data_IF_044262415184
#
_entry.id   IF_044262415184
#
_cell.length_a   1.000
_cell.length_b   1.000
_cell.length_c   1.000
_cell.angle_alpha   90.00
_cell.angle_beta   90.00
_cell.angle_gamma   90.00
#
_symmetry.space_group_name_H-M   'P 1'
#
loop_
_entity.id
_entity.type
_entity.pdbx_description
1 polymer ?
#
# COMPACT_ATOMS: atom_id res chain seq x y z
N UNK A 1 -16.54 -8.95 -7.43
CA UNK A 1 -17.29 -10.03 -6.28
C UNK A 1 -17.15 -9.13 -4.99
N UNK A 2 -15.71 -9.47 -4.22
CA UNK A 2 -15.23 -8.81 -3.33
C UNK A 2 -14.80 -7.31 -2.73
N UNK A 3 -14.28 -6.55 -4.16
CA UNK A 3 -14.45 -5.35 -4.26
C UNK A 3 -15.63 -4.86 -3.82
N UNK A 4 -16.57 -5.38 -5.24
CA UNK A 4 -18.29 -5.09 -4.81
C UNK A 4 -18.88 -5.33 -3.41
N UNK A 5 -18.56 -5.76 -3.04
CA UNK A 5 -19.26 -5.96 -1.52
C UNK A 5 -18.77 -4.90 -0.35
N UNK A 6 -17.71 -4.62 -0.42
CA UNK A 6 -16.80 -3.91 -0.02
C UNK A 6 -17.28 -2.59 -0.09
N UNK A 7 -16.56 -2.07 -0.64
CA UNK A 7 -17.26 -0.92 -1.24
C UNK A 7 -19.08 -0.66 -1.25
N UNK A 8 -19.85 -1.38 -1.66
CA UNK A 8 -21.11 -1.75 -1.10
C UNK A 8 -21.49 -0.98 0.62
N UNK A 9 -20.61 -1.69 1.43
CA UNK A 9 -20.66 -1.64 2.62
C UNK A 9 -20.28 0.07 2.93
N UNK A 10 -19.26 -0.19 2.33
CA UNK A 10 -18.40 1.65 2.68
C UNK A 10 -18.94 2.66 2.07
N UNK A 11 -19.50 2.76 1.10
CA UNK A 11 -20.47 3.71 0.55
C UNK A 11 -21.70 3.87 1.27
N UNK A 12 -22.20 3.03 2.64
CA UNK A 12 -23.18 3.47 3.73
C UNK A 12 -22.68 4.45 4.65
N UNK A 13 -21.42 4.80 4.74
CA UNK A 13 -21.39 5.32 6.05
C UNK A 13 -20.43 7.25 5.45
N UNK A 14 -20.26 7.99 6.20
CA UNK A 14 -19.57 8.94 6.31
C UNK A 14 -18.22 9.43 5.95
N UNK A 15 -17.53 8.27 5.67
CA UNK A 15 -16.09 8.00 5.86
C UNK A 15 -15.67 8.95 5.10
N UNK A 16 -14.35 9.43 5.57
CA UNK A 16 -13.60 10.30 4.87
C UNK A 16 -11.99 9.99 3.78
N UNK A 17 -11.93 8.39 4.37
CA UNK A 17 -11.27 8.00 3.23
C UNK A 17 -11.22 6.63 3.49
N UNK A 18 -10.71 5.25 3.06
CA UNK A 18 -10.30 4.39 3.18
C UNK A 18 -8.57 4.22 2.97
N UNK A 19 -7.91 3.48 3.24
CA UNK A 19 -6.02 3.00 2.87
C UNK A 19 -6.22 1.67 2.38
N UNK A 20 -5.51 1.44 1.47
CA UNK A 20 -5.09 0.13 0.99
C UNK A 20 -3.67 0.37 0.50
N UNK A 21 -2.78 -1.09 1.01
CA UNK A 21 -3.28 -1.97 2.09
C UNK A 21 -2.44 -1.83 3.16
N UNK A 22 -2.81 -3.04 3.75
CA UNK A 22 -2.23 -3.23 5.23
C UNK A 22 -1.09 -4.34 4.41
N UNK A 23 0.25 -4.68 5.09
CA UNK A 23 1.05 -5.60 4.46
C UNK A 23 -0.23 -7.13 3.74
N UNK A 24 0.54 -7.59 3.20
CA UNK A 24 -0.06 -9.19 2.51
C UNK A 24 -0.07 -10.08 3.65
N UNK A 25 -1.14 -10.88 4.30
CA UNK A 25 -1.15 -11.32 5.32
C UNK A 25 -0.18 -13.05 5.58
N UNK A 26 0.32 -13.38 6.34
CA UNK A 26 0.99 -14.91 6.18
C UNK A 26 1.61 -15.34 5.31
N UNK A 27 2.63 -14.24 4.59
CA UNK A 27 4.02 -14.79 4.25
C UNK A 27 4.97 -15.72 5.16
N UNK A 28 5.95 -16.26 4.56
CA UNK A 28 6.73 -17.11 5.00
C UNK A 28 7.96 -16.67 4.30
N UNK A 29 8.99 -16.31 4.71
CA UNK A 29 10.67 -16.09 4.60
C UNK A 29 11.19 -17.24 5.02
N UNK A 30 12.14 -18.05 4.48
CA UNK A 30 13.07 -19.26 4.79
C UNK A 30 14.37 -18.52 4.28
N UNK A 31 15.58 -18.89 5.13
CA UNK A 31 16.94 -18.32 5.01
C UNK A 31 17.45 -19.71 5.29
N UNK A 32 18.46 -20.33 4.69
CA UNK A 32 18.49 -21.77 4.75
C UNK A 32 17.50 -23.11 4.82
N UNK A 33 17.36 -23.67 6.29
CA UNK A 33 16.56 -24.55 6.97
C UNK A 33 15.64 -24.06 7.64
N UNK A 34 15.67 -22.52 7.89
CA UNK A 34 14.90 -22.13 9.07
C UNK A 34 13.81 -21.03 8.59
N UNK A 35 12.93 -20.81 9.85
CA UNK A 35 12.10 -19.20 9.45
C UNK A 35 12.61 -18.13 10.11
N UNK A 36 13.27 -16.66 9.46
CA UNK A 36 13.36 -15.77 10.09
C UNK A 36 12.90 -14.99 11.16
N UNK A 37 12.11 -15.34 11.21
CA UNK A 37 10.58 -14.86 12.58
C UNK A 37 10.36 -15.71 13.31
N UNK A 38 10.67 -14.86 14.93
CA UNK A 38 10.05 -16.30 15.91
C UNK A 38 8.48 -16.56 15.94
N UNK A 39 7.71 -15.15 16.05
CA UNK A 39 6.26 -15.32 16.44
C UNK A 39 5.42 -16.75 15.26
N UNK A 40 4.13 -17.19 15.48
CA UNK A 40 3.78 -17.95 14.46
C UNK A 40 4.37 -18.63 13.54
N UNK A 41 5.16 -19.70 13.93
CA UNK A 41 5.97 -20.23 12.87
C UNK A 41 6.57 -19.39 12.02
N UNK A 42 6.90 -18.35 11.86
CA UNK A 42 7.58 -17.75 10.96
C UNK A 42 6.50 -16.91 10.23
N UNK A 43 4.60 -17.11 10.12
CA UNK A 43 4.43 -16.30 9.14
C UNK A 43 4.16 -15.09 9.85
N UNK A 44 4.70 -14.29 8.69
CA UNK A 44 4.37 -13.16 9.20
C UNK A 44 3.32 -11.93 8.25
N UNK A 45 2.97 -10.45 8.03
CA UNK A 45 3.10 -9.48 7.10
C UNK A 45 4.20 -9.26 6.24
N UNK A 46 3.83 -9.05 4.94
CA UNK A 46 4.70 -9.01 3.98
C UNK A 46 4.46 -7.70 3.57
N UNK A 47 5.19 -7.13 3.25
CA UNK A 47 5.35 -5.16 2.71
C UNK A 47 6.45 -5.69 1.21
N UNK A 48 6.78 -3.96 1.27
CA UNK A 48 7.67 -3.63 0.41
C UNK A 48 7.58 -4.03 -1.03
N UNK A 49 8.31 -3.99 -2.05
CA UNK A 49 8.24 -4.34 -3.30
C UNK A 49 7.02 -5.34 -3.84
N UNK A 50 7.36 -6.72 -2.92
CA UNK A 50 6.24 -7.49 -3.51
C UNK A 50 4.73 -7.32 -2.69
N UNK A 51 4.58 -6.30 -2.51
CA UNK A 51 3.05 -5.96 -2.39
C UNK A 51 2.63 -5.32 -3.48
N UNK A 52 3.55 -4.50 -4.22
CA UNK A 52 3.38 -3.11 -4.86
C UNK A 52 2.40 -3.44 -6.16
N UNK A 53 1.91 -4.64 -6.57
CA UNK A 53 1.08 -5.06 -7.74
C UNK A 53 -0.08 -5.14 -6.95
N UNK A 54 -0.65 -5.91 -5.54
CA UNK A 54 -1.60 -5.76 -4.81
C UNK A 54 -2.10 -4.61 -4.65
N UNK A 55 -1.26 -3.50 -3.70
CA UNK A 55 -1.38 -2.51 -3.35
C UNK A 55 -1.90 -1.43 -4.50
N UNK A 56 -1.32 -1.50 -5.50
CA UNK A 56 -1.61 -0.46 -6.41
C UNK A 56 -3.16 -1.20 -7.40
N UNK A 57 -3.26 -2.38 -7.25
CA UNK A 57 -4.66 -3.11 -8.01
C UNK A 57 -5.85 -2.62 -6.67
N UNK A 58 -6.13 -2.60 -5.44
CA UNK A 58 -6.88 -2.41 -4.53
C UNK A 58 -6.66 -0.46 -4.27
N UNK A 59 -6.12 0.04 -4.85
CA UNK A 59 -6.48 1.50 -4.54
C UNK A 59 -6.95 1.43 -5.74
N UNK A 60 -6.66 0.97 -7.00
CA UNK A 60 -7.42 1.08 -8.72
C UNK A 60 -9.05 0.80 -8.12
N UNK A 61 -9.21 -0.50 -7.83
CA UNK A 61 -10.56 -1.39 -7.50
C UNK A 61 -11.50 -0.46 -6.88
N UNK A 62 -10.71 0.37 -5.12
CA UNK A 62 -11.90 0.82 -5.02
C UNK A 62 -12.06 2.43 -5.15
N UNK A 63 -11.23 3.04 -6.13
CA UNK A 63 -11.19 4.15 -6.68
C UNK A 63 -12.04 4.17 -7.88
N UNK A 64 -12.45 3.13 -8.46
CA UNK A 64 -13.40 2.77 -9.51
C UNK A 64 -15.11 2.72 -8.73
N UNK A 65 -14.75 2.47 -7.80
CA UNK A 65 -16.48 2.02 -6.67
C UNK A 65 -16.60 2.72 -5.47
N UNK A 66 -15.95 3.46 -5.82
CA UNK A 66 -16.26 4.43 -3.79
C UNK A 66 -16.83 5.93 -4.32
N UNK A 67 -17.62 6.36 -3.60
CA UNK A 67 -18.18 7.63 -3.66
C UNK A 67 -16.92 8.70 -3.74
N UNK A 68 -17.06 9.88 -4.40
CA UNK A 68 -16.00 10.64 -4.89
C UNK A 68 -15.70 11.13 -3.38
N UNK A 69 -16.18 11.56 -2.12
CA UNK A 69 -16.13 11.64 -1.04
C UNK A 69 -15.21 10.81 -0.20
N UNK A 70 -15.65 9.78 -0.12
CA UNK A 70 -14.30 8.54 0.21
C UNK A 70 -13.19 8.81 -0.40
N UNK A 71 -12.16 9.75 0.09
CA UNK A 71 -10.86 9.30 -0.59
C UNK A 71 -9.81 8.14 -0.20
N UNK A 72 -9.12 8.51 -1.18
CA UNK A 72 -7.76 6.76 -0.77
C UNK A 72 -6.61 7.07 -0.66
N UNK A 73 -6.48 6.74 0.54
CA UNK A 73 -4.51 6.62 0.95
C UNK A 73 -4.21 5.34 0.18
N UNK A 74 -2.92 5.43 -0.83
CA UNK A 74 -2.38 4.30 -1.15
C UNK A 74 -1.62 4.11 -0.02
N UNK A 75 -1.01 2.70 0.07
CA UNK A 75 -0.08 2.00 1.10
C UNK A 75 0.52 0.58 0.10
N UNK A 76 1.93 0.25 0.01
CA UNK A 76 2.46 -0.93 -0.35
C UNK A 76 3.16 -1.00 -1.18
N UNK A 77 4.34 -1.37 -1.46
CA UNK A 77 5.29 -0.94 -2.43
C UNK A 77 6.10 0.37 -2.73
N UNK A 78 5.86 1.39 -1.96
CA UNK A 78 6.30 2.69 -2.44
C UNK A 78 8.50 2.63 -1.81
N UNK A 79 8.79 2.73 -3.07
CA UNK A 79 9.99 2.44 -3.25
C UNK A 79 10.93 3.89 -3.52
N UNK A 80 10.40 4.23 -4.72
CA UNK A 80 10.79 5.39 -4.86
C UNK A 80 9.47 6.39 -5.72
N UNK A 81 9.84 7.83 -5.94
CA UNK A 81 8.89 8.40 -6.49
C UNK A 81 7.93 8.35 -7.88
N UNK A 82 8.45 7.10 -8.52
CA UNK A 82 7.76 6.87 -9.35
C UNK A 82 6.57 5.17 -8.97
N UNK A 83 7.02 4.78 -7.57
CA UNK A 83 6.04 4.11 -6.98
C UNK A 83 5.10 4.77 -6.49
N UNK A 84 5.17 5.94 -5.64
CA UNK A 84 4.48 7.32 -5.20
C UNK A 84 3.42 7.75 -6.74
N UNK A 85 3.93 8.13 -7.88
CA UNK A 85 3.13 8.22 -9.02
C UNK A 85 2.05 7.43 -9.65
N UNK A 86 2.80 6.37 -9.37
CA UNK A 86 2.37 4.99 -9.49
C UNK A 86 0.24 4.87 -8.87
N UNK A 87 0.67 5.11 -7.57
CA UNK A 87 -0.24 5.17 -6.34
C UNK A 87 -1.08 6.52 -6.66
N UNK A 88 -0.79 7.09 -6.91
CA UNK A 88 -1.76 8.95 -7.16
C UNK A 88 -2.58 8.32 -8.69
N UNK A 89 -1.80 7.83 -9.48
CA UNK A 89 -2.98 7.46 -10.75
C UNK A 89 -3.23 6.63 -10.79
N UNK A 90 -3.09 5.78 -9.93
CA UNK A 90 -4.22 4.77 -9.49
C UNK A 90 -5.62 5.17 -8.47
N UNK A 91 -5.55 6.76 -8.21
CA UNK A 91 -6.62 7.13 -7.59
C UNK A 91 -6.10 7.55 -6.21
N UNK A 92 -5.48 7.25 -5.28
CA UNK A 92 -4.28 7.68 -3.90
C UNK A 92 -4.54 9.47 -3.74
N UNK A 93 -5.30 10.23 -2.95
CA UNK A 93 -4.96 11.36 -2.61
C UNK A 93 -3.71 11.67 -1.60
N UNK A 94 -2.95 10.62 -1.21
CA UNK A 94 -1.94 10.30 0.12
C UNK A 94 -1.48 9.12 -0.54
N UNK A 95 0.02 9.33 0.01
CA UNK A 95 0.53 7.99 -0.23
C UNK A 95 1.66 7.49 1.06
N UNK A 96 1.47 6.38 1.77
CA UNK A 96 2.23 5.83 3.00
C UNK A 96 3.54 5.14 2.48
N UNK A 97 4.53 5.22 3.39
CA UNK A 97 5.69 4.33 3.22
C UNK A 97 6.03 3.72 4.31
N UNK A 98 5.94 2.20 3.85
CA UNK A 98 6.62 1.36 5.62
C UNK A 98 7.57 0.85 5.80
N UNK A 99 7.58 0.01 4.12
CA UNK A 99 8.97 -0.51 4.37
C UNK A 99 10.78 0.12 4.29
N UNK A 100 10.31 1.03 2.92
CA UNK A 100 11.20 1.56 2.65
C UNK A 100 11.30 2.60 3.99
N UNK A 101 10.74 3.22 4.16
CA UNK A 101 11.01 3.96 5.79
C UNK A 101 11.73 3.19 6.67
N UNK A 102 11.22 2.03 7.11
CA UNK A 102 11.99 1.67 8.13
C UNK A 102 13.32 1.22 7.68
N UNK A 103 13.75 1.07 6.31
CA UNK A 103 15.33 0.56 5.96
C UNK A 103 15.68 1.75 5.90
N UNK A 104 15.36 3.26 5.19
CA UNK A 104 16.26 4.20 5.11
C UNK A 104 16.08 5.83 6.03
N UNK A 105 14.85 5.22 7.18
CA UNK A 105 14.48 6.27 8.00
C UNK A 105 13.67 7.62 7.33
N UNK A 106 13.87 8.55 7.94
CA UNK A 106 13.34 9.80 7.57
C UNK A 106 13.48 10.70 6.50
N UNK A 107 14.76 9.74 6.03
CA UNK A 107 15.46 10.94 4.90
C UNK A 107 14.91 10.14 3.36
N UNK A 108 14.00 8.83 3.40
CA UNK A 108 12.98 8.25 2.52
C UNK A 108 11.90 9.51 1.96
N UNK A 109 11.57 10.68 2.90
CA UNK A 109 10.63 11.36 2.28
C UNK A 109 11.21 12.29 1.46
N UNK A 110 12.11 12.92 1.41
CA UNK A 110 12.92 14.36 0.82
C UNK A 110 13.38 13.51 -0.38
N UNK A 111 14.08 12.48 -0.81
CA UNK A 111 14.41 11.49 -1.56
C UNK A 111 13.32 11.39 -3.13
N UNK A 112 11.99 10.32 -2.27
CA UNK A 112 10.65 10.25 -3.08
C UNK A 112 10.23 11.58 -3.46
N UNK A 113 9.76 12.63 -2.53
CA UNK A 113 9.25 13.42 -2.92
C UNK A 113 9.74 14.30 -4.32
N UNK A 114 11.24 14.63 -3.57
CA UNK A 114 12.51 14.87 -5.19
C UNK A 114 12.24 14.32 -6.13
N UNK A 115 11.94 12.93 -6.57
CA UNK A 115 11.95 11.98 -7.46
C UNK A 115 10.81 12.13 -8.02
N UNK A 116 9.21 12.21 -7.12
CA UNK A 116 8.27 12.55 -7.76
C UNK A 116 7.91 13.97 -8.20
N UNK A 117 8.51 14.91 -7.54
CA UNK A 117 8.53 15.84 -8.19
C UNK A 117 9.50 16.19 -9.81
N UNK A 118 10.29 15.06 -10.35
CA UNK A 118 11.14 15.18 -11.17
C UNK A 118 10.39 13.92 -12.46
N UNK A 119 9.19 13.51 -11.97
CA UNK A 119 8.05 12.84 -13.06
C UNK A 119 7.26 14.19 -13.32
N UNK A 120 6.80 14.74 -12.68
CA UNK A 120 5.91 15.71 -12.89
C UNK A 120 5.87 16.77 -13.44
#
# INVERSE_FOLDING_TARGET
>A
VHFDQAAAIFNKYPLKFVNCVNSIGNGLYIEDESVVIRPKNGFGGIGGEYIKPTALANVHAFYQRLNPQIQIIGTGGVLTGRDAFEHILCGASMVQVGTTLHKEGVSAFDRITNELKAIM
#
